data_IF_754254812196
#
_entry.id   IF_754254812196
#
_cell.length_a   1.000
_cell.length_b   1.000
_cell.length_c   1.000
_cell.angle_alpha   90.00
_cell.angle_beta   90.00
_cell.angle_gamma   90.00
#
_symmetry.space_group_name_H-M   'P 1'
#
loop_
_entity.id
_entity.type
_entity.pdbx_description
1 polymer ?
#
# COMPACT_ATOMS: atom_id res chain seq x y z
N UNK A 1 18.24 -6.54 24.60
CA UNK A 1 19.46 -6.59 24.51
C UNK A 1 20.00 -5.87 23.34
N UNK A 2 20.53 -4.64 23.28
CA UNK A 2 20.38 -4.20 21.87
C UNK A 2 22.54 -4.34 22.07
N UNK A 3 22.91 -5.54 20.66
CA UNK A 3 23.96 -5.98 20.54
C UNK A 3 24.87 -4.47 20.01
N UNK A 4 25.85 -4.61 20.64
CA UNK A 4 26.51 -3.52 20.53
C UNK A 4 27.22 -2.86 18.99
N UNK A 5 27.68 -2.08 18.28
CA UNK A 5 28.40 -2.30 17.20
C UNK A 5 29.50 -2.95 16.91
N UNK A 6 30.16 -3.16 17.66
CA UNK A 6 31.72 -4.37 18.04
C UNK A 6 30.97 -5.69 17.43
N UNK A 7 29.84 -5.81 18.57
CA UNK A 7 29.64 -7.29 18.24
C UNK A 7 28.78 -7.71 17.17
N UNK A 8 28.19 -7.03 16.73
CA UNK A 8 27.12 -6.87 15.10
C UNK A 8 28.20 -7.08 13.94
N UNK A 9 30.00 -5.95 14.02
CA UNK A 9 30.29 -6.82 12.61
C UNK A 9 31.79 -8.09 13.04
N UNK A 10 31.77 -8.19 14.36
CA UNK A 10 32.55 -9.33 15.01
C UNK A 10 31.40 -10.48 14.63
N UNK A 11 30.72 -10.37 14.41
CA UNK A 11 29.25 -11.92 13.81
C UNK A 11 28.74 -11.92 12.80
N UNK A 12 30.04 -10.34 11.76
CA UNK A 12 29.24 -11.38 10.40
C UNK A 12 28.12 -10.26 9.96
N UNK A 13 27.14 -9.73 11.00
CA UNK A 13 25.64 -9.85 10.78
C UNK A 13 25.70 -8.23 9.99
N UNK A 14 26.59 -7.69 9.98
CA UNK A 14 26.70 -5.98 9.13
C UNK A 14 26.92 -6.46 7.33
N UNK A 15 27.65 -7.72 7.37
CA UNK A 15 27.89 -8.50 5.99
C UNK A 15 26.39 -8.55 5.38
N UNK A 16 25.60 -9.50 6.17
CA UNK A 16 24.63 -9.75 5.99
C UNK A 16 23.29 -8.88 5.63
N UNK A 17 23.20 -7.56 6.48
CA UNK A 17 22.75 -6.66 6.42
C UNK A 17 22.72 -6.09 5.24
N UNK A 18 23.95 -5.99 4.46
CA UNK A 18 24.63 -5.09 3.29
C UNK A 18 23.70 -5.93 2.01
N UNK A 19 23.69 -7.18 2.12
CA UNK A 19 23.51 -8.25 1.39
C UNK A 19 22.01 -7.75 1.02
N UNK A 20 20.86 -7.75 2.01
CA UNK A 20 19.70 -7.60 1.97
C UNK A 20 19.29 -7.12 1.02
N UNK A 21 18.48 -7.35 0.34
CA UNK A 21 18.49 -6.19 -0.72
C UNK A 21 16.12 -6.26 -0.29
N UNK A 22 16.33 -5.20 0.34
CA UNK A 22 14.86 -5.32 0.52
C UNK A 22 13.61 -4.59 -0.54
N UNK A 23 12.38 -5.07 -0.72
CA UNK A 23 11.60 -4.31 -2.22
C UNK A 23 11.01 -3.41 -1.43
N UNK A 24 10.13 -3.30 -0.58
CA UNK A 24 9.75 -2.10 -0.06
C UNK A 24 10.42 -1.29 0.84
N UNK A 25 9.55 0.05 0.74
CA UNK A 25 10.54 1.05 1.99
C UNK A 25 9.96 0.60 3.61
N UNK A 26 9.41 -0.67 3.49
CA UNK A 26 9.33 -1.00 5.02
C UNK A 26 10.07 -2.24 5.24
N UNK A 27 10.13 -3.16 4.41
CA UNK A 27 11.07 -3.92 4.46
C UNK A 27 12.50 -3.27 4.61
N UNK A 28 13.25 -2.38 3.97
CA UNK A 28 13.89 -2.09 4.06
C UNK A 28 14.30 -1.11 5.31
N UNK A 29 13.51 -0.66 6.10
CA UNK A 29 13.35 -0.33 7.20
C UNK A 29 13.33 -1.52 8.44
N UNK A 30 12.66 -2.26 8.22
CA UNK A 30 12.60 -3.92 9.19
C UNK A 30 14.23 -3.93 9.04
N UNK A 31 14.64 -4.03 7.96
CA UNK A 31 16.63 -4.85 8.01
C UNK A 31 17.60 -3.63 8.57
N UNK A 32 16.63 -2.32 9.05
CA UNK A 32 17.81 -1.62 9.69
C UNK A 32 17.63 -1.78 11.50
N UNK A 33 16.26 -1.88 11.83
CA UNK A 33 15.80 -2.04 13.04
C UNK A 33 15.56 -3.98 13.36
N UNK A 34 16.77 -5.06 12.76
CA UNK A 34 16.13 -6.08 13.00
C UNK A 34 15.59 -6.52 14.54
N UNK A 35 13.97 -7.17 14.56
CA UNK A 35 14.11 -7.87 16.12
C UNK A 35 15.33 -8.69 16.67
N UNK A 36 15.08 -8.56 17.12
CA UNK A 36 16.40 -9.36 18.49
C UNK A 36 15.38 -10.38 18.85
N UNK A 37 15.66 -11.94 19.32
CA UNK A 37 14.95 -12.82 20.02
C UNK A 37 15.56 -13.01 21.32
N UNK A 38 15.08 -12.99 22.58
CA UNK A 38 16.01 -13.39 24.08
C UNK A 38 15.35 -14.70 24.46
N UNK A 39 16.13 -15.03 25.73
CA UNK A 39 15.89 -16.58 26.01
C UNK A 39 14.50 -16.27 26.42
N UNK A 40 13.41 -17.61 25.88
CA UNK A 40 12.69 -17.58 25.86
C UNK A 40 11.38 -17.40 24.90
N UNK A 41 11.94 -16.92 23.81
CA UNK A 41 11.45 -16.33 22.49
C UNK A 41 11.81 -17.44 21.77
N UNK A 42 12.27 -19.18 21.97
CA UNK A 42 12.48 -19.63 21.13
C UNK A 42 11.99 -20.07 19.77
N UNK A 43 10.80 -21.15 20.39
CA UNK A 43 9.25 -20.78 19.82
C UNK A 43 8.81 -19.75 18.47
N UNK A 44 9.03 -18.91 19.10
CA UNK A 44 8.61 -17.36 18.17
C UNK A 44 9.79 -17.97 16.81
N UNK A 45 11.24 -17.55 17.38
CA UNK A 45 12.39 -17.79 16.51
C UNK A 45 11.80 -19.01 14.83
N UNK A 46 11.53 -20.17 16.11
CA UNK A 46 11.70 -21.58 15.46
C UNK A 46 10.31 -21.03 14.20
N UNK A 47 9.15 -20.78 14.73
CA UNK A 47 7.76 -20.37 13.96
C UNK A 47 8.32 -19.14 12.40
N UNK A 48 9.33 -18.32 12.76
CA UNK A 48 9.67 -17.61 11.91
C UNK A 48 10.33 -17.72 11.14
N UNK A 49 11.39 -19.24 11.15
CA UNK A 49 12.48 -19.66 10.38
C UNK A 49 11.68 -20.97 9.58
N UNK A 50 10.83 -21.88 9.92
CA UNK A 50 9.90 -22.42 9.65
C UNK A 50 9.51 -21.82 8.15
N UNK A 51 8.71 -20.47 8.20
CA UNK A 51 8.01 -19.64 7.37
C UNK A 51 8.89 -19.01 6.37
N UNK A 52 10.08 -18.92 7.44
CA UNK A 52 11.54 -18.35 5.87
C UNK A 52 11.84 -19.63 5.02
N UNK A 53 11.79 -20.90 5.90
CA UNK A 53 12.27 -22.42 5.13
C UNK A 53 10.93 -22.43 3.81
N UNK A 54 9.46 -22.59 4.32
CA UNK A 54 8.67 -22.42 3.70
C UNK A 54 8.52 -21.58 2.48
N UNK A 55 8.63 -20.45 2.40
CA UNK A 55 8.74 -19.28 1.41
C UNK A 55 9.72 -19.98 0.59
N UNK A 56 11.10 -20.31 0.81
CA UNK A 56 12.18 -20.65 -0.02
C UNK A 56 11.76 -22.03 -0.90
N UNK A 57 10.77 -22.69 -0.29
CA UNK A 57 10.51 -23.93 -0.89
C UNK A 57 9.00 -23.37 -2.48
N UNK A 58 8.15 -22.72 -1.27
CA UNK A 58 7.64 -21.93 -2.98
C UNK A 58 8.10 -21.45 -3.60
N UNK A 59 9.54 -20.42 -3.15
CA UNK A 59 9.80 -19.92 -4.37
C UNK A 59 10.69 -20.77 -5.52
N UNK A 60 11.31 -21.98 -5.03
CA UNK A 60 11.90 -22.92 -5.75
C UNK A 60 11.05 -23.86 -6.48
N UNK A 61 9.67 -24.16 -5.97
CA UNK A 61 8.89 -25.25 -6.73
C UNK A 61 8.32 -23.82 -7.72
N UNK A 62 8.73 -22.63 -8.04
CA UNK A 62 8.37 -21.41 -9.00
C UNK A 62 8.91 -21.87 -10.44
N UNK A 63 10.20 -22.47 -10.00
CA UNK A 63 11.25 -22.44 -11.43
C UNK A 63 11.78 -21.42 -11.82
N UNK A 64 12.03 -20.62 -10.77
CA UNK A 64 13.09 -19.39 -10.60
C UNK A 64 14.30 -19.53 -9.46
N UNK A 65 14.20 -21.14 -8.91
CA UNK A 65 16.13 -21.59 -8.65
C UNK A 65 16.90 -20.99 -9.02
N UNK A 66 17.63 -20.05 -8.27
CA UNK A 66 19.46 -20.37 -8.10
C UNK A 66 19.29 -22.04 -8.23
N UNK A 67 20.21 -22.76 -8.69
CA UNK A 67 20.63 -24.15 -8.48
C UNK A 67 21.03 -24.02 -6.76
N UNK A 68 19.50 -24.68 -6.05
CA UNK A 68 19.91 -24.78 -5.15
C UNK A 68 20.70 -26.00 -4.83
N UNK A 69 21.76 -25.84 -3.69
CA UNK A 69 22.95 -27.10 -3.18
C UNK A 69 22.14 -28.49 -2.86
N UNK A 70 22.58 -28.98 -3.95
CA UNK A 70 22.17 -30.61 -3.90
C UNK A 70 23.13 -30.81 -2.41
N UNK A 71 22.16 -31.39 -1.24
CA UNK A 71 22.87 -31.74 -0.29
C UNK A 71 22.28 -31.75 0.95
N UNK A 72 21.08 -30.74 1.06
CA UNK A 72 20.29 -30.54 2.13
C UNK A 72 19.15 -31.97 2.18
N UNK A 73 19.14 -32.21 3.12
CA UNK A 73 18.58 -33.71 3.30
C UNK A 73 17.31 -32.77 4.10
N UNK A 74 16.26 -32.00 3.29
CA UNK A 74 14.98 -31.52 3.92
C UNK A 74 14.37 -32.99 3.22
N UNK A 75 13.21 -32.87 4.38
CA UNK A 75 12.45 -33.72 4.59
C UNK A 75 11.41 -33.75 3.82
N UNK A 76 10.05 -34.43 3.17
CA UNK A 76 9.24 -34.24 2.03
C UNK A 76 8.16 -32.82 2.05
N UNK A 77 8.23 -32.29 1.29
CA UNK A 77 7.49 -30.52 1.10
C UNK A 77 6.05 -30.87 2.00
N UNK A 78 5.94 -30.24 2.90
CA UNK A 78 5.01 -29.80 4.05
C UNK A 78 3.93 -29.65 3.15
N UNK A 79 3.48 -29.16 1.98
CA UNK A 79 2.62 -28.44 1.01
C UNK A 79 2.19 -29.99 0.20
N UNK A 80 1.22 -30.03 -0.08
CA UNK A 80 0.45 -31.00 -1.36
C UNK A 80 0.78 -30.92 -2.58
N UNK A 81 1.82 -30.84 -3.51
CA UNK A 81 1.82 -30.52 -5.01
C UNK A 81 0.84 -30.01 -5.73
N UNK A 82 -0.45 -30.26 -5.52
CA UNK A 82 -1.47 -29.19 -6.59
C UNK A 82 -1.55 -27.73 -5.16
N UNK A 83 -1.47 -27.25 -4.41
CA UNK A 83 -1.23 -26.11 -3.64
C UNK A 83 -0.06 -25.55 -3.65
N UNK A 84 1.15 -26.33 -3.91
CA UNK A 84 2.37 -25.58 -4.18
C UNK A 84 2.43 -24.78 -5.26
N UNK A 85 2.19 -24.98 -6.39
CA UNK A 85 1.74 -24.16 -7.63
C UNK A 85 1.19 -22.92 -7.69
N UNK A 86 -0.10 -22.62 -6.82
CA UNK A 86 -0.89 -21.91 -6.57
C UNK A 86 -0.37 -20.32 -5.69
N UNK A 87 0.54 -21.52 -4.34
CA UNK A 87 1.28 -20.70 -3.66
C UNK A 87 2.38 -20.27 -3.89
N UNK A 88 3.13 -21.08 -4.72
CA UNK A 88 3.81 -20.39 -5.65
C UNK A 88 3.29 -18.75 -6.96
N UNK A 89 2.59 -19.07 -7.35
CA UNK A 89 2.24 -18.57 -7.73
C UNK A 89 1.64 -17.21 -7.39
N UNK A 90 1.14 -17.44 -6.00
CA UNK A 90 0.82 -16.34 -5.03
C UNK A 90 2.02 -15.42 -4.46
N UNK A 91 2.85 -16.61 -4.26
CA UNK A 91 4.23 -15.40 -3.55
C UNK A 91 4.71 -14.90 -4.15
N UNK A 92 5.23 -15.53 -5.50
CA UNK A 92 5.35 -14.07 -6.69
C UNK A 92 4.89 -12.94 -7.20
N UNK A 93 3.68 -12.79 -7.11
CA UNK A 93 2.51 -12.15 -7.00
C UNK A 93 2.54 -11.08 -5.79
N UNK A 94 2.79 -11.41 -4.52
CA UNK A 94 3.41 -10.78 -3.17
C UNK A 94 4.87 -10.04 -3.79
N UNK A 95 5.69 -10.50 -4.02
CA UNK A 95 7.17 -10.53 -4.37
C UNK A 95 6.98 -8.93 -5.55
N UNK A 96 5.77 -9.41 -6.73
CA UNK A 96 6.16 -7.90 -7.58
C UNK A 96 5.10 -7.05 -7.12
N UNK A 97 4.49 -6.80 -5.93
CA UNK A 97 3.86 -6.07 -5.38
C UNK A 97 4.68 -5.36 -3.92
N UNK A 98 5.86 -5.80 -3.54
CA UNK A 98 6.66 -5.05 -2.56
C UNK A 98 7.13 -3.26 -3.08
N UNK A 99 7.91 -3.58 -4.44
CA UNK A 99 8.08 -2.17 -4.83
C UNK A 99 7.07 -1.42 -5.31
N UNK A 100 6.20 -1.45 -5.21
CA UNK A 100 4.99 -0.84 -5.63
C UNK A 100 4.43 0.30 -4.23
N UNK A 101 4.70 -0.21 -3.17
CA UNK A 101 4.54 0.50 -1.60
C UNK A 101 5.25 1.71 -1.57
N UNK A 102 4.86 2.93 -1.63
CA UNK A 102 5.27 3.45 -1.13
C UNK A 102 5.59 4.02 0.74
N UNK A 103 5.95 4.94 0.71
CA UNK A 103 6.15 5.20 2.48
C UNK A 103 5.42 6.16 2.47
N UNK A 104 4.14 6.01 2.86
CA UNK A 104 3.06 7.02 3.49
C UNK A 104 2.86 7.53 5.07
N UNK A 105 4.26 7.13 5.93
CA UNK A 105 3.89 7.26 7.26
C UNK A 105 4.46 8.85 7.09
N UNK A 106 4.94 9.74 6.17
CA UNK A 106 5.03 10.77 6.56
C UNK A 106 3.87 12.04 6.05
N UNK A 107 2.94 11.43 5.32
CA UNK A 107 1.32 11.92 5.31
C UNK A 107 1.05 11.87 6.15
N UNK A 108 0.76 11.05 7.55
CA UNK A 108 0.07 10.67 8.54
C UNK A 108 0.65 11.42 9.95
N UNK A 109 2.14 12.13 9.98
CA UNK A 109 3.00 12.97 10.63
C UNK A 109 2.72 14.41 10.39
N UNK A 110 1.49 15.04 10.75
CA UNK A 110 1.01 16.19 9.94
C UNK A 110 0.59 16.95 11.51
N UNK A 111 0.12 18.40 11.20
CA UNK A 111 -0.35 19.00 12.01
C UNK A 111 -1.92 18.79 12.46
N UNK A 112 -2.46 18.96 13.55
CA UNK A 112 -3.98 18.35 13.15
C UNK A 112 -4.35 19.65 12.47
N UNK A 113 -5.58 19.05 11.85
CA UNK A 113 -6.36 20.31 10.83
C UNK A 113 -6.11 20.41 9.29
N UNK A 114 -4.73 19.76 9.17
CA UNK A 114 -3.93 19.89 7.62
C UNK A 114 -4.82 18.85 6.88
N UNK A 115 -5.50 19.28 5.48
CA UNK A 115 -6.05 18.07 5.08
C UNK A 115 -5.04 17.60 4.12
N UNK A 116 -4.79 16.26 3.60
CA UNK A 116 -4.41 15.63 2.89
C UNK A 116 -4.37 16.34 1.29
N UNK A 117 -3.56 16.67 0.53
CA UNK A 117 -3.23 17.12 -0.58
C UNK A 117 -3.79 15.64 -1.72
N UNK A 118 -3.74 16.22 -3.09
CA UNK A 118 -3.95 15.09 -4.09
C UNK A 118 -3.34 13.78 -4.00
N UNK A 119 -1.77 14.41 -4.01
CA UNK A 119 -0.65 13.28 -4.08
C UNK A 119 -0.78 12.18 -3.16
N UNK A 120 -1.14 12.75 -1.46
CA UNK A 120 -1.05 11.93 -0.55
C UNK A 120 -2.27 10.90 -0.46
N UNK A 121 -3.01 11.71 -0.85
CA UNK A 121 -4.69 10.70 -1.06
C UNK A 121 -4.46 9.17 -2.61
N UNK A 122 -4.12 9.90 -3.52
CA UNK A 122 -3.20 8.79 -4.46
C UNK A 122 -2.29 7.97 -3.64
N UNK A 123 -1.63 8.29 -3.07
CA UNK A 123 -0.46 7.16 -2.24
C UNK A 123 -1.22 6.59 -1.54
N UNK A 124 -1.89 7.05 -0.66
CA UNK A 124 -2.03 6.04 0.17
C UNK A 124 -3.42 5.42 -0.39
N UNK A 125 -4.58 5.65 -1.60
CA UNK A 125 -5.46 4.99 -2.40
C UNK A 125 -4.47 3.36 -2.59
N UNK A 126 -3.20 3.91 -3.31
CA UNK A 126 -2.55 2.96 -4.10
C UNK A 126 -2.04 1.95 -2.99
N UNK A 127 -1.34 2.52 -1.87
CA UNK A 127 -0.76 1.33 -0.54
C UNK A 127 -2.41 0.70 -0.24
N UNK A 128 -3.60 1.22 -0.16
CA UNK A 128 -4.54 0.01 -0.12
C UNK A 128 -5.02 -0.77 -1.03
N UNK A 129 -4.97 -0.61 -2.25
CA UNK A 129 -4.84 -1.15 -3.80
C UNK A 129 -3.89 -2.38 -3.32
N UNK A 130 -2.77 -1.64 -3.30
CA UNK A 130 -1.62 -3.22 -3.35
C UNK A 130 -1.70 -4.04 -1.78
N UNK A 131 -1.99 -3.26 -0.72
CA UNK A 131 -2.39 -4.14 0.46
C UNK A 131 -3.26 -5.10 0.33
N UNK A 132 -4.33 -4.95 -0.81
CA UNK A 132 -5.59 -5.58 -1.13
C UNK A 132 -4.96 -7.24 -1.58
N UNK A 133 -4.17 -6.63 -2.93
CA UNK A 133 -3.61 -7.66 -3.50
C UNK A 133 -2.61 -8.28 -2.80
N UNK A 134 -1.92 -8.18 -2.01
CA UNK A 134 -0.71 -8.90 -1.07
C UNK A 134 -1.92 -9.73 0.10
N UNK A 135 -2.78 -9.42 0.50
CA UNK A 135 -3.63 -9.98 1.17
C UNK A 135 -4.33 -11.27 0.81
N UNK A 136 -5.35 -11.25 -0.71
CA UNK A 136 -5.43 -11.80 -1.46
C UNK A 136 -4.47 -12.94 -1.80
N UNK A 137 -3.63 -12.62 -2.09
CA UNK A 137 -2.53 -13.70 -2.30
C UNK A 137 -2.31 -14.14 -1.24
N UNK A 138 -1.48 -13.77 -0.54
CA UNK A 138 -1.49 -14.11 1.04
C UNK A 138 -2.45 -15.21 1.44
N UNK A 139 -3.80 -15.42 1.50
CA UNK A 139 -4.84 -16.27 1.64
C UNK A 139 -4.70 -17.51 1.24
N UNK A 140 -3.86 -17.18 -0.43
CA UNK A 140 -3.81 -18.21 -0.85
C UNK A 140 -2.33 -19.28 -0.40
N UNK A 141 -2.07 -18.74 0.53
CA UNK A 141 -0.75 -19.36 1.23
C UNK A 141 -1.02 -19.65 2.73
N UNK A 142 -2.02 -20.95 2.92
CA UNK A 142 -2.45 -20.92 4.67
C UNK A 142 -1.34 -21.83 5.08
N UNK A 143 -0.29 -22.15 4.97
CA UNK A 143 0.73 -22.71 5.30
C UNK A 143 1.89 -21.80 5.90
N UNK A 144 2.44 -20.44 5.09
CA UNK A 144 2.77 -19.49 6.08
C UNK A 144 2.11 -18.64 7.22
N UNK A 145 1.80 -18.93 8.31
CA UNK A 145 1.19 -18.34 9.72
C UNK A 145 1.77 -17.81 10.12
N UNK A 146 1.00 -16.44 11.20
CA UNK A 146 1.75 -16.00 11.42
C UNK A 146 1.64 -14.04 11.15
N UNK A 147 1.31 -13.99 9.90
CA UNK A 147 1.13 -13.02 9.58
C UNK A 147 0.00 -12.46 9.62
N UNK A 148 -0.50 -11.51 10.24
CA UNK A 148 -2.02 -10.88 10.14
C UNK A 148 -1.71 -9.70 9.62
N UNK A 149 -2.75 -9.08 8.65
CA UNK A 149 -3.06 -7.78 8.31
C UNK A 149 -4.40 -7.13 9.08
N UNK A 150 -3.82 -5.39 8.95
CA UNK A 150 -5.10 -4.88 9.61
C UNK A 150 -6.56 -5.10 8.49
N UNK A 151 -7.50 -4.70 9.27
CA UNK A 151 -8.78 -5.18 8.16
C UNK A 151 -8.72 -3.65 7.53
N UNK A 152 -8.46 -2.98 6.76
CA UNK A 152 -8.40 -2.16 5.73
C UNK A 152 -9.61 -1.84 4.79
N UNK A 153 -10.78 -2.55 5.15
CA UNK A 153 -11.73 -2.20 4.14
C UNK A 153 -12.80 -1.25 4.01
N UNK A 154 -12.85 -0.90 5.30
CA UNK A 154 -13.59 0.79 5.57
C UNK A 154 -13.00 1.77 5.01
N UNK A 155 -11.23 1.85 5.26
CA UNK A 155 -10.20 2.68 4.65
C UNK A 155 -10.18 2.53 3.02
N UNK A 156 -10.47 1.16 2.66
CA UNK A 156 -10.69 1.11 1.48
C UNK A 156 -11.84 1.86 0.46
N UNK A 157 -13.25 1.33 0.97
CA UNK A 157 -14.32 1.79 0.64
C UNK A 157 -14.11 3.33 0.86
N UNK A 158 -14.09 4.36 1.67
CA UNK A 158 -14.11 5.52 1.94
C UNK A 158 -12.70 6.25 1.13
N UNK A 159 -11.46 5.72 0.31
CA UNK A 159 -11.04 5.82 -0.57
C UNK A 159 -11.27 5.35 -2.32
N UNK A 160 -12.25 4.74 -1.62
CA UNK A 160 -12.54 4.34 -3.08
C UNK A 160 -14.47 3.90 -3.39
N UNK A 161 -15.46 4.93 -3.34
CA UNK A 161 -16.69 5.16 -2.90
C UNK A 161 -17.33 4.26 -4.29
N UNK A 162 -16.94 4.41 -5.33
CA UNK A 162 -17.56 3.47 -6.19
C UNK A 162 -17.23 2.22 -6.61
N UNK A 163 -16.21 1.80 -5.81
CA UNK A 163 -15.84 -0.18 -5.76
C UNK A 163 -14.83 -0.23 -7.07
N UNK A 164 -14.11 1.20 -8.04
CA UNK A 164 -13.60 0.82 -8.86
C UNK A 164 -12.02 -0.50 -9.34
N UNK A 165 -11.34 -0.24 -7.63
CA UNK A 165 -10.00 -0.97 -7.71
C UNK A 165 -9.11 -0.56 -8.30
N UNK A 166 -9.49 0.64 -8.77
CA UNK A 166 -8.36 1.73 -9.65
C UNK A 166 -7.43 2.29 -8.71
N UNK A 167 -5.61 2.24 -8.73
CA UNK A 167 -4.82 2.43 -8.27
C UNK A 167 -4.64 4.15 -8.17
N UNK A 168 -5.42 5.18 -9.10
CA UNK A 168 -5.97 6.15 -9.01
C UNK A 168 -6.59 6.48 -7.85
N UNK A 169 -6.34 8.15 -7.88
CA UNK A 169 -7.47 8.81 -6.98
C UNK A 169 -7.74 10.02 -8.06
N UNK A 170 -9.16 10.66 -7.36
CA UNK A 170 -9.88 11.73 -8.32
C UNK A 170 -10.52 11.81 -7.24
N UNK A 171 -10.91 13.06 -6.99
CA UNK A 171 -12.23 13.43 -6.25
C UNK A 171 -13.70 13.27 -7.15
N UNK A 172 -14.02 12.30 -7.34
CA UNK A 172 -15.37 11.31 -7.81
C UNK A 172 -16.77 12.32 -7.32
N UNK A 173 -17.82 12.55 -7.77
CA UNK A 173 -19.40 13.12 -7.53
C UNK A 173 -20.15 12.49 -6.34
N UNK A 174 -19.63 10.99 -5.80
CA UNK A 174 -20.44 10.46 -4.84
C UNK A 174 -19.34 10.92 -3.73
N UNK A 175 -18.17 11.73 -3.41
CA UNK A 175 -17.88 12.34 -2.13
C UNK A 175 -18.73 13.48 -1.17
N UNK A 176 -19.80 14.30 -2.43
CA UNK A 176 -20.38 15.48 -1.87
C UNK A 176 -21.49 15.24 -3.20
N UNK A 177 -22.77 15.57 -2.94
CA UNK A 177 -23.79 15.83 -3.71
C UNK A 177 -23.80 17.18 -4.46
N UNK A 178 -23.16 18.10 -3.98
CA UNK A 178 -23.09 18.99 -4.42
C UNK A 178 -21.94 19.24 -5.96
N UNK A 179 -20.93 18.07 -5.80
CA UNK A 179 -20.42 18.15 -7.15
C UNK A 179 -20.83 17.70 -8.52
N UNK A 180 -21.67 17.01 -8.80
CA UNK A 180 -22.23 16.36 -9.65
C UNK A 180 -23.25 17.54 -10.52
N UNK A 181 -24.33 18.43 -9.86
CA UNK A 181 -24.80 19.34 -10.54
C UNK A 181 -23.75 20.52 -10.46
N UNK A 182 -22.90 20.94 -9.97
CA UNK A 182 -21.85 22.15 -9.98
C UNK A 182 -21.08 21.26 -11.38
N UNK A 183 -19.93 20.20 -11.81
CA UNK A 183 -19.67 20.16 -12.70
C UNK A 183 -20.67 20.09 -13.83
N UNK A 184 -21.78 19.77 -13.79
CA UNK A 184 -22.73 19.74 -15.17
C UNK A 184 -23.17 20.93 -15.56
N UNK A 185 -23.23 22.02 -14.34
CA UNK A 185 -23.28 23.35 -14.67
C UNK A 185 -22.30 24.34 -15.01
N UNK A 186 -20.64 24.01 -15.28
CA UNK A 186 -19.15 24.07 -15.28
C UNK A 186 -19.52 23.48 -16.98
N UNK A 187 -19.61 22.36 -17.58
CA UNK A 187 -19.83 21.46 -18.73
C UNK A 187 -20.13 22.16 -19.68
N UNK A 188 -21.52 22.74 -19.17
CA UNK A 188 -22.56 23.23 -19.95
C UNK A 188 -22.22 24.74 -20.34
N UNK A 189 -21.42 25.70 -18.76
CA UNK A 189 -21.08 27.16 -19.41
C UNK A 189 -19.76 26.59 -20.20
N UNK A 190 -18.89 25.73 -20.34
CA UNK A 190 -17.89 25.92 -21.14
C UNK A 190 -18.38 25.56 -22.52
N UNK A 191 -18.93 25.11 -22.65
CA UNK A 191 -19.43 24.62 -24.04
C UNK A 191 -20.51 26.00 -25.02
N UNK A 192 -20.97 26.72 -23.87
CA UNK A 192 -21.72 28.06 -24.09
C UNK A 192 -20.47 29.20 -24.58
N UNK A 193 -19.27 28.86 -23.47
CA UNK A 193 -18.41 30.05 -24.27
C UNK A 193 -17.81 29.51 -25.40
N UNK A 194 -17.49 28.28 -25.58
CA UNK A 194 -17.05 27.65 -27.28
C UNK A 194 -17.92 28.00 -28.49
N UNK A 195 -18.87 28.18 -28.32
CA UNK A 195 -20.21 28.57 -29.06
C UNK A 195 -20.23 30.45 -28.91
N UNK A 196 -19.75 31.25 -28.23
CA UNK A 196 -20.16 32.41 -28.38
C UNK A 196 -18.83 33.20 -28.52
N UNK A 197 -19.75 34.39 -29.53
CA UNK A 197 -18.71 35.11 -30.13
C UNK A 197 -17.32 35.70 -28.50
N UNK A 198 -16.58 36.35 -29.61
CA UNK A 198 -15.57 37.17 -28.12
C UNK A 198 -15.74 37.84 -27.54
N UNK A 199 -16.09 38.41 -28.13
CA UNK A 199 -16.70 39.79 -27.29
C UNK A 199 -17.86 39.91 -26.48
N UNK A 200 -18.44 38.86 -26.59
CA UNK A 200 -19.74 38.18 -25.55
C UNK A 200 -19.34 37.80 -24.44
N UNK A 201 -17.78 36.86 -24.53
CA UNK A 201 -18.15 35.68 -23.35
C UNK A 201 -17.29 36.42 -22.39
N UNK A 202 -17.04 37.83 -21.52
CA UNK A 202 -16.60 38.36 -20.45
C UNK A 202 -17.57 37.91 -19.71
N UNK A 203 -19.03 37.88 -19.16
CA UNK A 203 -19.74 37.33 -18.37
C UNK A 203 -19.87 35.88 -17.89
N UNK A 204 -19.70 35.41 -19.39
CA UNK A 204 -19.85 33.72 -18.86
C UNK A 204 -18.23 33.16 -18.29
N UNK A 205 -16.96 33.88 -18.63
CA UNK A 205 -15.95 33.94 -18.55
C UNK A 205 -16.12 33.73 -16.84
N UNK A 206 -16.50 35.39 -16.39
CA UNK A 206 -16.79 35.48 -14.84
C UNK A 206 -17.27 34.62 -13.76
N UNK A 207 -18.71 33.98 -14.62
CA UNK A 207 -19.57 32.77 -14.11
C UNK A 207 -18.88 31.31 -13.68
N UNK A 208 -17.63 31.39 -14.80
CA UNK A 208 -17.05 30.09 -15.10
C UNK A 208 -15.94 29.71 -13.41
N UNK A 209 -15.14 31.16 -13.78
CA UNK A 209 -14.38 31.33 -12.41
C UNK A 209 -15.20 31.68 -11.07
N UNK A 210 -16.10 31.87 -11.03
CA UNK A 210 -17.02 31.92 -9.84
C UNK A 210 -17.09 30.65 -9.84
N UNK A 211 -17.62 29.40 -10.47
CA UNK A 211 -18.21 27.77 -10.04
C UNK A 211 -16.73 27.07 -10.14
N UNK A 212 -15.81 27.29 -10.56
CA UNK A 212 -14.57 27.19 -10.32
C UNK A 212 -14.38 27.18 -8.64
N UNK A 213 -14.37 28.04 -8.00
CA UNK A 213 -13.90 28.28 -7.01
C UNK A 213 -14.67 28.05 -5.90
N UNK A 214 -16.08 27.40 -6.69
CA UNK A 214 -17.07 27.02 -5.88
C UNK A 214 -16.54 25.35 -5.69
N UNK A 215 -16.22 25.02 -6.65
CA UNK A 215 -15.55 23.80 -7.15
C UNK A 215 -14.14 23.17 -6.32
N UNK A 216 -13.59 23.97 -6.00
CA UNK A 216 -12.45 23.82 -5.33
C UNK A 216 -12.57 24.05 -3.87
N UNK A 217 -13.62 24.64 -3.26
CA UNK A 217 -13.90 24.76 -1.94
C UNK A 217 -14.48 23.55 -1.61
N UNK A 218 -15.46 22.83 -2.86
CA UNK A 218 -16.00 21.31 -2.11
C UNK A 218 -15.16 20.55 -2.46
N UNK A 219 -14.12 20.42 -2.94
CA UNK A 219 -13.01 19.46 -3.39
C UNK A 219 -12.14 19.64 -2.27
N UNK A 220 -11.98 20.95 -1.26
CA UNK A 220 -11.35 21.24 -0.01
C UNK A 220 -11.85 20.25 1.51
N UNK A 221 -13.18 20.15 0.78
CA UNK A 221 -14.13 19.69 1.68
C UNK A 221 -13.65 18.44 2.27
N UNK A 222 -14.00 18.01 0.84
CA UNK A 222 -13.67 16.48 1.04
C UNK A 222 -12.59 16.34 1.08
N UNK A 223 -11.42 17.13 0.85
CA UNK A 223 -10.25 16.23 1.58
C UNK A 223 -10.08 16.51 2.92
N UNK A 224 -10.70 17.38 3.44
CA UNK A 224 -10.70 17.49 4.92
C UNK A 224 -11.41 15.93 6.16
N UNK A 225 -12.17 16.02 5.37
CA UNK A 225 -13.34 14.94 5.66
C UNK A 225 -12.30 13.76 5.33
N UNK A 226 -12.28 13.26 4.74
CA UNK A 226 -11.21 12.19 3.74
C UNK A 226 -10.02 12.10 5.13
N UNK A 227 -9.49 13.41 5.39
CA UNK A 227 -8.50 13.31 6.13
C UNK A 227 -8.75 13.10 7.82
N UNK A 228 -9.73 13.60 7.96
CA UNK A 228 -10.12 13.49 9.36
C UNK A 228 -10.70 11.86 9.57
N UNK A 229 -11.13 10.99 8.75
CA UNK A 229 -11.70 9.59 8.41
C UNK A 229 -10.56 8.69 8.40
N UNK A 230 -9.40 9.11 7.80
CA UNK A 230 -8.44 8.30 7.44
C UNK A 230 -7.32 8.43 8.69
N UNK A 231 -7.40 9.16 9.06
CA UNK A 231 -6.19 9.33 10.58
C UNK A 231 -6.80 8.79 11.79
N UNK A 232 -7.81 7.83 11.32
CA UNK A 232 -8.45 6.88 12.68
C UNK A 232 -7.43 5.98 12.35
N UNK A 233 -7.29 5.57 11.38
CA UNK A 233 -6.22 4.36 10.42
C UNK A 233 -4.87 4.24 10.85
N UNK A 234 -4.48 5.52 10.87
CA UNK A 234 -3.10 5.82 11.89
C UNK A 234 -2.19 4.75 12.14
N UNK A 235 -2.89 3.83 13.31
CA UNK A 235 -2.10 3.11 13.66
C UNK A 235 -1.96 1.99 12.82
N UNK A 236 -2.57 1.51 11.80
CA UNK A 236 -2.93 0.39 11.00
C UNK A 236 -1.95 0.43 9.73
N UNK A 237 -1.65 1.80 9.39
CA UNK A 237 -0.32 2.34 8.41
C UNK A 237 1.52 2.67 8.67
N UNK A 238 1.06 2.17 10.26
CA UNK A 238 2.66 2.63 10.81
C UNK A 238 2.97 1.42 11.49
#
# INVERSE_FOLDING_TARGET
MELTHELRENAGLQWVLERLSPLSPFGKQAARTPRWYGPGEEAALEEELDNVALAMELWAAGGTAPQAAEGCGCEAPRVNPADLKDAAAALRGVTRCLPLFHDIRGSFDREPGTPFDLVELFEIKHFLVTMEQVTDAYAKMPALAGIAFPPLTEAMALMDPEGRRLPTFSIVNSYHNDLAPLRVEKAKLEKAIRMTQEDKRGPLLEKRRVLAVQEDQLELEVRRMLTEKLMVYKPEFL
#
